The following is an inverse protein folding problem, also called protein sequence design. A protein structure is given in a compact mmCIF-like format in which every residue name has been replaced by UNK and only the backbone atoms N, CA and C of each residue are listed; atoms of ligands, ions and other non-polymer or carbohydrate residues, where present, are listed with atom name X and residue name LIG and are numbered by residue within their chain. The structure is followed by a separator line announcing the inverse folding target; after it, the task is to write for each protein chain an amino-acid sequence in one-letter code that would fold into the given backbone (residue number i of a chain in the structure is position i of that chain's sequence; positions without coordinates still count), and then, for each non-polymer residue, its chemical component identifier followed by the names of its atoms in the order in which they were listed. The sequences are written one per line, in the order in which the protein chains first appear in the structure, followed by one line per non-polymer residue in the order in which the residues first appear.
data_IF_105898968727
#
_entry.id   IF_105898968727
#
_cell.length_a   1.000
_cell.length_b   1.000
_cell.length_c   1.000
_cell.angle_alpha   90.00
_cell.angle_beta   90.00
_cell.angle_gamma   90.00
#
_symmetry.space_group_name_H-M   'P 1'
#
loop_
_entity.id
_entity.type
_entity.pdbx_description
1 polymer ?
#
# COMPACT_ATOMS: atom_id res chain seq x y z
N UNK A 1 37.62 24.31 3.12
CA UNK A 1 37.12 23.60 1.98
C UNK A 1 36.34 22.65 3.12
N UNK A 2 35.25 22.87 3.22
CA UNK A 2 34.50 22.37 4.15
C UNK A 2 34.05 21.22 2.93
N UNK A 3 34.37 19.92 2.84
CA UNK A 3 33.99 18.33 2.26
C UNK A 3 32.77 18.61 3.10
N UNK A 4 31.33 18.92 2.79
CA UNK A 4 30.36 18.85 3.09
C UNK A 4 29.81 16.91 2.91
N UNK A 5 30.05 16.12 3.52
CA UNK A 5 29.60 14.62 3.33
C UNK A 5 28.36 14.40 3.36
N UNK A 6 27.89 14.69 1.75
CA UNK A 6 26.70 13.97 1.29
C UNK A 6 26.21 12.53 2.21
N UNK A 7 25.13 12.66 2.87
CA UNK A 7 24.51 11.49 3.99
C UNK A 7 23.59 11.18 2.87
N UNK A 8 23.51 9.60 1.82
CA UNK A 8 22.64 9.12 1.53
C UNK A 8 22.52 8.05 1.84
N UNK A 9 21.39 7.64 1.78
CA UNK A 9 20.74 6.14 2.35
C UNK A 9 19.44 5.44 1.17
N UNK A 10 19.53 4.40 1.07
CA UNK A 10 18.47 3.23 0.34
C UNK A 10 17.35 3.41 0.99
N UNK A 11 16.21 4.01 0.98
CA UNK A 11 15.14 2.99 1.60
C UNK A 11 14.21 2.40 1.22
N UNK A 12 13.69 1.21 2.01
CA UNK A 12 13.04 0.01 1.01
C UNK A 12 11.72 0.83 1.28
N UNK A 13 10.55 0.75 0.41
CA UNK A 13 9.54 1.22 0.75
C UNK A 13 8.39 0.41 -0.21
N UNK A 14 7.55 -0.43 0.70
CA UNK A 14 6.46 -1.52 0.56
C UNK A 14 4.99 -1.35 0.15
N UNK A 15 3.97 -1.22 -0.81
CA UNK A 15 3.14 -0.75 -1.27
C UNK A 15 2.14 -2.17 -1.19
N UNK A 16 1.38 -2.73 -0.44
CA UNK A 16 0.92 -3.59 -0.39
C UNK A 16 -1.15 -4.11 0.03
N UNK A 17 -1.70 -4.07 -0.97
CA UNK A 17 -3.03 -4.50 -0.71
C UNK A 17 -3.16 -5.78 -0.01
N UNK A 18 -3.88 -6.16 1.15
CA UNK A 18 -4.22 -7.15 1.73
C UNK A 18 -4.79 -8.01 1.70
N UNK A 19 -5.87 -7.98 0.66
CA UNK A 19 -7.06 -8.73 0.00
C UNK A 19 -7.83 -8.98 1.51
N UNK A 20 -8.29 -7.65 2.10
CA UNK A 20 -9.82 -7.45 3.27
C UNK A 20 -8.67 -8.30 4.22
N UNK A 21 -7.79 -8.03 5.27
CA UNK A 21 -7.37 -8.09 6.50
C UNK A 21 -8.56 -7.74 7.57
N UNK A 22 -9.10 -8.59 7.82
CA UNK A 22 -10.32 -8.43 9.08
C UNK A 22 -9.92 -9.28 10.05
N UNK A 23 -10.69 -9.06 10.91
CA UNK A 23 -10.99 -9.54 12.40
C UNK A 23 -12.01 -10.90 12.75
N UNK A 24 -12.18 -11.50 13.13
CA UNK A 24 -13.57 -12.24 13.14
C UNK A 24 -14.45 -11.82 14.36
N UNK A 25 -14.49 -10.84 14.24
CA UNK A 25 -15.56 -10.24 15.93
C UNK A 25 -16.35 -8.52 15.07
N UNK A 26 -17.61 -9.04 15.26
CA UNK A 26 -18.08 -7.79 14.29
C UNK A 26 -18.03 -6.65 15.44
N UNK A 27 -17.95 -5.73 14.33
CA UNK A 27 -17.91 -4.19 14.96
C UNK A 27 -19.37 -3.86 14.16
N UNK A 28 -19.84 -3.42 15.38
CA UNK A 28 -21.40 -2.77 15.51
C UNK A 28 -21.51 -1.51 14.59
N UNK A 29 -21.10 -0.88 14.42
CA UNK A 29 -20.43 0.41 13.45
C UNK A 29 -20.45 -0.11 12.05
N UNK A 30 -19.76 -1.01 11.38
CA UNK A 30 -19.17 -1.48 10.20
C UNK A 30 -20.60 -2.47 9.67
N UNK A 31 -20.04 -2.73 8.29
CA UNK A 31 -20.69 -3.91 7.62
C UNK A 31 -20.03 -4.93 7.49
N UNK A 32 -19.16 -5.35 8.14
CA UNK A 32 -18.03 -6.21 8.10
C UNK A 32 -18.63 -7.99 7.98
N UNK A 33 -19.44 -8.22 8.26
CA UNK A 33 -20.52 -9.62 8.36
C UNK A 33 -20.07 -10.59 7.64
N UNK A 34 -20.00 -10.39 6.30
CA UNK A 34 -19.65 -11.30 5.64
C UNK A 34 -18.26 -12.22 6.02
N UNK A 35 -17.09 -11.34 7.07
CA UNK A 35 -16.10 -11.77 7.16
C UNK A 35 -16.06 -12.03 8.51
N UNK A 36 -17.29 -12.67 8.91
CA UNK A 36 -17.25 -13.47 10.24
C UNK A 36 -17.77 -15.10 9.66
N UNK A 37 -16.99 -15.69 10.90
CA UNK A 37 -17.01 -17.14 11.01
C UNK A 37 -18.54 -17.92 10.10
N UNK A 38 -19.66 -17.18 10.75
CA UNK A 38 -20.69 -17.66 9.91
C UNK A 38 -21.81 -16.94 9.08
N UNK A 39 -20.50 -15.79 8.43
CA UNK A 39 -20.50 -15.09 7.32
C UNK A 39 -20.26 -15.68 6.01
N UNK A 40 -20.62 -15.28 4.69
CA UNK A 40 -20.73 -15.78 3.34
C UNK A 40 -19.28 -15.99 3.20
N UNK A 41 -18.28 -15.66 3.68
CA UNK A 41 -16.77 -15.77 3.50
C UNK A 41 -16.18 -17.40 4.43
N UNK A 42 -17.11 -17.06 5.10
CA UNK A 42 -16.87 -18.59 6.80
C UNK A 42 -15.08 -18.05 7.19
N UNK A 43 -15.45 -16.40 7.65
CA UNK A 43 -14.03 -16.21 8.08
C UNK A 43 -13.99 -16.72 9.65
N UNK A 44 -13.65 -18.17 9.45
CA UNK A 44 -12.76 -18.29 11.12
C UNK A 44 -11.90 -18.21 11.83
N UNK A 45 -11.24 -18.00 12.61
CA UNK A 45 -10.31 -17.88 13.66
C UNK A 45 -9.09 -18.72 12.74
N UNK A 46 -9.07 -19.70 12.30
CA UNK A 46 -7.67 -20.67 11.74
C UNK A 46 -7.60 -19.57 10.25
N UNK A 47 -8.78 -18.98 9.75
CA UNK A 47 -8.07 -18.35 8.15
C UNK A 47 -7.65 -16.73 8.62
N UNK A 48 -8.40 -16.58 9.61
CA UNK A 48 -7.96 -15.17 10.07
C UNK A 48 -6.43 -15.32 10.50
N UNK A 49 -5.81 -16.52 11.13
CA UNK A 49 -4.55 -16.55 11.96
C UNK A 49 -3.63 -17.01 10.25
N UNK A 50 -4.28 -17.98 9.51
CA UNK A 50 -3.28 -17.88 8.50
C UNK A 50 -3.26 -16.51 7.47
N UNK A 51 -3.85 -15.52 7.65
CA UNK A 51 -3.93 -14.81 6.72
C UNK A 51 -2.70 -13.74 6.91
N UNK A 52 -3.01 -13.58 8.52
CA UNK A 52 -1.79 -12.88 9.39
C UNK A 52 -0.40 -13.15 9.20
N UNK A 53 0.11 -14.59 9.19
CA UNK A 53 1.20 -15.42 8.84
C UNK A 53 1.70 -15.43 7.36
N UNK A 54 0.73 -15.17 6.72
CA UNK A 54 0.79 -14.97 4.91
C UNK A 54 1.37 -13.86 4.74
N UNK A 55 0.72 -13.13 5.15
CA UNK A 55 1.14 -11.47 5.53
C UNK A 55 2.75 -10.90 5.87
N UNK A 56 2.90 -11.58 7.37
CA UNK A 56 4.09 -11.63 7.62
C UNK A 56 5.36 -12.59 6.96
N UNK A 57 4.99 -13.65 6.21
CA UNK A 57 5.94 -14.48 5.51
C UNK A 57 6.03 -13.40 4.05
N UNK A 58 5.07 -12.84 3.59
CA UNK A 58 5.03 -11.97 2.37
C UNK A 58 6.08 -10.80 2.87
N UNK A 59 5.88 -10.07 3.48
CA UNK A 59 6.60 -8.36 4.04
C UNK A 59 8.35 -9.16 4.49
N UNK A 60 8.22 -10.23 4.74
CA UNK A 60 9.85 -10.92 5.03
C UNK A 60 10.57 -11.55 3.56
N UNK A 61 9.64 -12.45 2.72
CA UNK A 61 10.64 -12.39 1.68
C UNK A 61 10.56 -11.72 0.98
N UNK A 62 9.96 -10.28 1.25
CA UNK A 62 10.58 -9.29 -0.29
C UNK A 62 11.14 -8.68 0.05
N UNK A 63 11.66 -8.80 1.29
CA UNK A 63 13.44 -8.44 2.19
C UNK A 63 14.54 -9.19 1.93
N UNK A 64 14.29 -10.47 1.52
CA UNK A 64 15.25 -11.27 1.07
C UNK A 64 15.95 -10.54 -0.31
N UNK A 65 17.47 -10.93 0.31
CA UNK A 65 18.08 -10.65 -0.56
C UNK A 65 19.21 -12.29 -1.46
N UNK A 66 18.58 -12.31 -2.44
CA UNK A 66 19.19 -13.65 -2.78
C UNK A 66 20.60 -13.35 -3.21
N UNK A 67 21.30 -12.41 -3.61
CA UNK A 67 22.89 -12.40 -3.78
C UNK A 67 23.74 -12.39 -2.80
N UNK A 68 23.24 -11.71 -1.42
CA UNK A 68 24.10 -12.12 0.05
C UNK A 68 23.27 -13.04 0.82
N UNK A 69 22.31 -13.47 0.54
CA UNK A 69 21.42 -14.52 1.70
C UNK A 69 20.54 -13.45 2.80
N UNK A 70 21.16 -12.35 3.08
CA UNK A 70 20.44 -11.81 4.11
C UNK A 70 19.03 -11.26 3.72
N UNK A 71 18.23 -10.67 5.07
CA UNK A 71 16.99 -10.27 4.85
C UNK A 71 17.14 -8.79 5.24
N UNK A 72 16.76 -7.82 4.59
CA UNK A 72 16.51 -6.47 4.48
C UNK A 72 14.88 -6.62 4.72
N UNK A 73 14.73 -6.16 5.77
CA UNK A 73 13.01 -5.68 6.17
C UNK A 73 12.47 -4.79 5.28
N UNK A 74 11.50 -4.05 4.47
CA UNK A 74 11.29 -3.03 4.66
C UNK A 74 10.92 -1.76 5.73
N UNK A 75 11.52 -0.57 5.34
CA UNK A 75 11.67 -0.03 6.17
C UNK A 75 10.56 0.91 6.37
N UNK A 76 9.63 0.84 5.62
CA UNK A 76 7.50 1.41 5.25
C UNK A 76 6.90 0.39 4.98
N UNK A 77 6.03 0.14 4.88
CA UNK A 77 5.13 -0.67 4.37
C UNK A 77 3.64 -0.36 4.52
N UNK A 78 3.19 0.84 3.10
CA UNK A 78 2.00 1.11 3.15
C UNK A 78 0.91 -0.45 2.80
N UNK A 79 -0.01 -0.53 3.46
CA UNK A 79 -0.91 -1.36 3.44
C UNK A 79 -2.56 -0.97 3.14
N UNK A 80 -3.37 -1.51 2.47
CA UNK A 80 -4.71 -1.04 1.84
C UNK A 80 -5.35 -2.53 2.39
N UNK A 81 -6.98 -1.77 2.55
CA UNK A 81 -7.65 -3.39 3.13
C UNK A 81 -7.29 -4.07 4.44
N UNK A 82 -7.17 -3.30 5.35
CA UNK A 82 -6.66 -3.25 6.82
C UNK A 82 -7.85 -2.87 7.12
N UNK A 83 -8.41 -3.83 8.11
CA UNK A 83 -10.02 -3.55 9.28
C UNK A 83 -9.72 -2.25 10.30
N UNK A 84 -8.68 -3.16 11.31
CA UNK A 84 -8.77 -2.20 12.59
C UNK A 84 -7.13 -2.36 12.97
N UNK A 85 -7.27 -1.77 14.54
CA UNK A 85 -6.67 -1.74 15.35
C UNK A 85 -5.77 -3.24 15.53
N UNK A 86 -6.55 -4.29 15.64
CA UNK A 86 -6.49 -5.48 16.42
C UNK A 86 -5.78 -6.48 15.17
N UNK A 87 -5.70 -6.01 13.98
CA UNK A 87 -5.12 -6.84 12.93
C UNK A 87 -4.09 -6.33 12.64
N UNK A 88 -3.25 -5.09 12.92
CA UNK A 88 -2.45 -4.62 13.03
C UNK A 88 -1.45 -4.89 14.12
N UNK A 89 -2.39 -5.06 15.05
CA UNK A 89 -1.23 -5.45 16.59
C UNK A 89 -1.15 -6.85 16.35
N UNK A 90 -1.59 -7.87 15.74
CA UNK A 90 -1.68 -9.07 15.69
C UNK A 90 -0.81 -9.51 14.70
N UNK A 91 -0.59 -8.63 13.56
CA UNK A 91 0.65 -9.14 12.08
C UNK A 91 1.99 -8.32 13.17
N UNK A 92 1.48 -6.94 14.03
CA UNK A 92 3.26 -6.76 14.26
C UNK A 92 3.70 -7.00 15.30
N UNK A 93 3.02 -7.46 16.05
CA UNK A 93 3.05 -7.97 17.40
C UNK A 93 2.96 -9.40 17.89
N UNK A 94 2.03 -10.53 17.14
CA UNK A 94 2.39 -11.62 16.99
C UNK A 94 2.28 -12.90 15.97
N UNK A 95 2.44 -12.36 14.44
CA UNK A 95 2.59 -12.95 13.65
C UNK A 95 4.12 -13.62 13.65
N UNK A 96 4.57 -13.82 12.20
CA UNK A 96 6.07 -14.10 11.79
C UNK A 96 7.12 -13.19 12.31
N UNK A 97 6.54 -11.56 11.61
CA UNK A 97 7.43 -10.10 11.98
C UNK A 97 7.17 -9.72 13.43
N UNK A 98 6.96 -10.55 14.25
CA UNK A 98 6.49 -9.87 15.68
C UNK A 98 8.21 -9.47 16.51
N UNK A 99 9.16 -9.97 16.14
CA UNK A 99 10.80 -9.69 16.30
C UNK A 99 11.38 -8.81 15.34
N UNK A 100 10.34 -7.92 14.32
CA UNK A 100 11.14 -7.06 13.11
C UNK A 100 10.81 -5.67 13.83
N UNK A 101 10.24 -5.47 15.15
CA UNK A 101 9.93 -4.12 15.59
C UNK A 101 9.05 -3.13 15.39
N UNK A 102 8.41 -3.47 13.85
CA UNK A 102 7.70 -2.85 13.34
C UNK A 102 6.44 -1.78 14.09
N UNK A 103 6.12 -0.38 13.89
CA UNK A 103 5.16 0.29 14.19
C UNK A 103 4.41 0.52 13.67
N UNK A 104 3.52 0.67 13.85
CA UNK A 104 2.08 1.07 12.89
C UNK A 104 1.25 2.68 13.07
N UNK A 105 0.80 3.53 12.15
CA UNK A 105 -0.29 4.21 12.22
C UNK A 105 -1.41 3.97 11.21
N UNK A 106 -2.55 4.33 11.48
CA UNK A 106 -3.64 3.83 10.40
C UNK A 106 -4.66 4.70 10.58
N UNK A 107 -5.49 4.53 9.54
CA UNK A 107 -6.86 5.66 9.14
C UNK A 107 -8.37 4.85 10.23
N UNK A 108 -9.23 5.83 10.67
CA UNK A 108 -10.42 5.04 11.07
C UNK A 108 -11.21 5.68 9.95
N UNK A 109 -11.72 5.55 9.08
CA UNK A 109 -12.17 5.86 7.68
C UNK A 109 -13.63 5.81 8.20
N UNK A 110 -14.52 6.41 7.60
CA UNK A 110 -16.16 6.47 7.21
C UNK A 110 -16.68 5.35 6.23
N UNK A 111 -15.64 4.84 5.60
CA UNK A 111 -16.02 3.11 4.64
C UNK A 111 -16.81 2.25 6.17
N UNK A 112 -18.39 2.37 4.98
CA UNK A 112 -19.23 1.59 6.07
C UNK A 112 -19.01 -0.03 6.22
N UNK A 113 -18.00 -0.81 5.02
CA UNK A 113 -17.59 -1.90 5.57
C UNK A 113 -16.60 -2.56 6.19
N UNK A 114 -15.84 -1.28 7.08
CA UNK A 114 -14.51 -0.96 7.98
C UNK A 114 -13.15 -1.28 7.32
N UNK A 115 -13.39 -1.02 5.90
CA UNK A 115 -12.06 -1.05 4.95
C UNK A 115 -11.11 0.57 5.53
N UNK A 116 -9.69 -0.09 5.92
CA UNK A 116 -8.94 1.58 6.54
C UNK A 116 -7.53 1.08 5.64
N UNK A 117 -6.44 2.20 5.96
CA UNK A 117 -5.16 2.44 5.14
C UNK A 117 -3.99 2.29 6.36
N UNK A 118 -2.95 1.67 6.08
CA UNK A 118 -2.25 2.07 6.95
C UNK A 118 -0.57 2.15 6.81
N UNK A 119 0.22 2.68 7.62
CA UNK A 119 1.34 2.62 7.25
C UNK A 119 1.84 1.83 8.45
N UNK A 120 2.79 0.83 8.22
CA UNK A 120 3.99 0.34 9.31
C UNK A 120 5.38 0.56 9.06
N UNK A 121 6.14 1.21 9.88
CA UNK A 121 7.58 1.40 9.91
C UNK A 121 8.44 1.13 11.01
N UNK A 122 9.57 0.72 10.68
CA UNK A 122 10.75 0.36 11.34
C UNK A 122 11.37 1.91 11.88
N UNK A 123 11.30 1.99 13.70
CA UNK A 123 11.53 2.56 13.77
C UNK A 123 12.64 3.24 13.94
N UNK A 124 14.08 2.17 13.42
CA UNK A 124 15.64 2.37 13.73
C UNK A 124 15.84 3.87 12.24
N UNK A 125 14.79 3.29 11.30
CA UNK A 125 15.30 4.05 10.05
C UNK A 125 13.74 5.25 9.68
N UNK A 126 13.10 5.28 10.10
CA UNK A 126 12.06 6.10 10.13
C UNK A 126 11.50 6.58 11.72
N UNK A 127 11.57 7.67 12.52
CA UNK A 127 11.16 8.49 13.62
C UNK A 127 10.00 9.21 13.19
N UNK A 128 8.66 8.56 13.93
CA UNK A 128 7.67 9.14 13.39
C UNK A 128 7.68 10.49 14.31
N UNK A 129 6.70 11.70 13.31
CA UNK A 129 6.64 12.75 14.29
C UNK A 129 5.68 13.37 14.61
N UNK A 130 4.56 13.03 13.33
CA UNK A 130 2.98 13.23 13.56
C UNK A 130 1.91 11.82 12.06
N UNK A 131 0.71 11.81 12.65
CA UNK A 131 0.23 11.44 11.31
C UNK A 131 -1.31 11.79 11.77
N UNK A 132 -1.90 11.88 10.86
CA UNK A 132 -3.36 12.12 11.06
C UNK A 132 -4.30 11.57 9.23
N UNK A 133 -5.44 11.32 10.24
CA UNK A 133 -6.56 10.90 8.43
C UNK A 133 -7.25 12.32 7.64
N UNK A 134 -6.80 12.39 6.49
CA UNK A 134 -7.33 13.38 5.82
C UNK A 134 -9.20 12.51 5.14
N UNK A 135 -10.33 13.49 5.92
CA UNK A 135 -11.25 12.95 5.12
C UNK A 135 -11.64 13.31 3.97
N UNK A 136 -11.94 12.23 3.07
CA UNK A 136 -12.56 12.69 1.66
C UNK A 136 -13.54 12.63 1.73
N UNK A 137 -13.98 14.50 1.11
CA UNK A 137 -15.39 14.58 0.95
C UNK A 137 -16.29 14.01 -0.17
N UNK A 138 -17.33 13.57 0.51
CA UNK A 138 -18.43 12.53 -0.04
C UNK A 138 -19.09 13.33 -1.09
N UNK A 139 -18.94 12.84 -2.34
CA UNK A 139 -19.83 13.24 -3.32
C UNK A 139 -21.43 13.35 -3.08
N UNK A 140 -22.22 13.97 -3.59
CA UNK A 140 -23.76 13.76 -3.75
C UNK A 140 -24.64 12.59 -3.77
N UNK A 141 -25.14 11.71 -3.28
CA UNK A 141 -25.43 10.70 -3.62
C UNK A 141 -24.79 9.07 -3.90
N UNK A 142 -23.52 9.44 -3.12
CA UNK A 142 -21.97 8.15 -2.85
C UNK A 142 -22.24 7.78 -1.85
N UNK A 143 -21.32 6.22 -1.60
CA UNK A 143 -21.36 6.12 -0.75
C UNK A 143 -20.14 7.13 0.07
N UNK A 144 -19.84 6.68 1.65
CA UNK A 144 -18.15 7.49 1.86
C UNK A 144 -17.33 6.17 1.52
N UNK A 145 -16.05 7.11 1.84
CA UNK A 145 -14.69 6.36 1.46
C UNK A 145 -14.09 6.13 2.12
N UNK A 146 -12.80 5.81 2.22
CA UNK A 146 -11.59 5.49 2.92
C UNK A 146 -11.48 7.04 3.07
N UNK A 147 -10.57 7.41 4.57
CA UNK A 147 -9.58 8.64 4.16
C UNK A 147 -8.13 8.21 3.86
N UNK A 148 -7.30 9.56 3.46
CA UNK A 148 -6.19 9.23 2.91
C UNK A 148 -5.33 9.57 4.81
N UNK A 149 -4.48 8.42 4.73
CA UNK A 149 -3.30 8.49 5.45
C UNK A 149 -2.67 9.44 5.34
N UNK A 150 -2.20 10.50 5.97
CA UNK A 150 -0.92 11.45 6.48
C UNK A 150 -0.05 10.97 7.93
N UNK A 151 1.09 10.76 6.90
CA UNK A 151 2.34 10.70 8.33
C UNK A 151 3.33 11.16 7.85
N UNK A 152 4.34 11.94 9.32
CA UNK A 152 5.47 12.38 8.29
C UNK A 152 6.53 12.07 9.70
N UNK A 153 7.87 11.96 9.22
CA UNK A 153 8.75 11.34 10.08
C UNK A 153 10.08 11.67 9.94
N UNK A 154 11.21 11.84 10.61
CA UNK A 154 12.51 11.37 10.13
C UNK A 154 13.48 10.98 9.73
N UNK A 155 13.88 10.43 8.73
CA UNK A 155 14.60 9.41 8.45
C UNK A 155 16.30 9.26 9.01
N UNK A 156 16.98 8.33 8.27
CA UNK A 156 18.25 8.57 8.88
C UNK A 156 19.32 9.06 8.55
N UNK A 157 19.03 10.59 7.07
CA UNK A 157 19.89 11.44 6.78
C UNK A 157 19.06 12.50 7.43
N UNK A 158 18.17 12.43 8.33
CA UNK A 158 17.90 13.72 9.52
C UNK A 158 16.71 14.55 9.21
N UNK A 159 16.35 14.47 7.69
CA UNK A 159 15.29 15.38 6.96
C UNK A 159 14.34 14.29 7.68
N UNK A 160 12.97 15.44 6.79
CA UNK A 160 11.75 14.56 7.58
C UNK A 160 10.96 14.46 5.52
N UNK A 161 10.43 12.79 6.24
CA UNK A 161 9.81 12.25 4.83
C UNK A 161 8.19 12.59 5.69
N UNK A 162 7.67 12.99 4.15
CA UNK A 162 5.72 12.62 4.39
C UNK A 162 5.31 11.51 3.45
N UNK A 163 4.76 10.93 3.94
CA UNK A 163 4.27 9.59 3.67
C UNK A 163 2.93 9.88 3.50
N UNK A 164 1.98 9.34 2.11
CA UNK A 164 0.57 9.10 2.04
C UNK A 164 0.09 8.34 1.44
N UNK A 165 -1.19 7.46 2.36
CA UNK A 165 -1.16 6.12 2.06
C UNK A 165 -2.74 6.09 1.25
N UNK A 166 -3.20 5.90 0.50
CA UNK A 166 -4.71 5.82 -0.50
C UNK A 166 -4.99 4.67 -0.93
N UNK A 167 -5.79 4.38 -0.47
CA UNK A 167 -7.19 3.40 -1.56
C UNK A 167 -8.22 4.09 -1.85
N UNK A 168 -8.42 4.35 -3.34
CA UNK A 168 -9.19 5.00 -3.62
C UNK A 168 -10.54 3.79 -4.06
N UNK A 169 -11.88 4.69 -4.20
CA UNK A 169 -12.71 3.57 -4.53
C UNK A 169 -12.70 3.02 -6.02
N UNK A 170 -13.19 1.46 -5.66
CA UNK A 170 -12.64 0.58 -7.10
C UNK A 170 -13.78 1.09 -8.34
N UNK A 171 -13.49 0.42 -9.13
CA UNK A 171 -14.17 0.93 -10.64
C UNK A 171 -15.69 -0.19 -10.71
N UNK A 172 -16.16 -0.54 -9.49
CA UNK A 172 -17.63 -1.01 -9.35
C UNK A 172 -18.45 -0.11 -9.88
N UNK A 173 -19.30 -0.33 -10.87
CA UNK A 173 -20.44 0.21 -11.35
C UNK A 173 -19.90 0.72 -13.16
N UNK A 174 -18.52 0.66 -13.40
CA UNK A 174 -18.00 1.02 -14.24
C UNK A 174 -16.82 2.21 -14.19
N UNK A 175 -16.44 2.37 -15.33
CA UNK A 175 -15.16 3.82 -15.02
C UNK A 175 -15.75 4.72 -15.21
N UNK A 176 -16.65 5.09 -16.25
CA UNK A 176 -17.61 6.20 -16.38
C UNK A 176 -18.30 6.82 -14.67
N UNK A 177 -18.74 5.89 -14.15
CA UNK A 177 -19.90 6.15 -12.70
C UNK A 177 -18.71 6.61 -11.69
N UNK A 178 -17.71 5.54 -11.73
CA UNK A 178 -16.27 5.22 -10.47
C UNK A 178 -15.58 6.87 -10.76
N UNK A 179 -15.45 7.00 -11.68
CA UNK A 179 -14.36 7.91 -11.93
C UNK A 179 -14.21 9.21 -10.81
N UNK A 180 -15.30 9.79 -10.87
CA UNK A 180 -15.26 10.99 -9.85
C UNK A 180 -15.27 11.06 -8.49
N UNK A 181 -14.61 9.93 -8.37
CA UNK A 181 -14.30 9.53 -6.70
C UNK A 181 -13.64 9.91 -6.71
N UNK A 182 -12.80 8.92 -7.89
CA UNK A 182 -11.05 8.61 -7.70
C UNK A 182 -10.58 10.28 -7.59
N UNK A 183 -10.75 10.51 -8.74
CA UNK A 183 -10.47 12.57 -8.72
C UNK A 183 -10.59 13.61 -7.89
N UNK A 184 -11.87 13.05 -6.44
CA UNK A 184 -12.13 13.77 -5.20
C UNK A 184 -11.15 13.18 -4.81
N UNK A 185 -10.86 12.09 -4.59
CA UNK A 185 -9.62 11.39 -3.62
C UNK A 185 -8.35 12.50 -4.47
N UNK A 186 -8.10 12.17 -5.20
CA UNK A 186 -6.67 12.90 -6.30
C UNK A 186 -6.49 14.72 -6.02
N UNK A 187 -7.71 15.22 -6.22
CA UNK A 187 -8.00 16.67 -5.61
C UNK A 187 -7.36 16.75 -4.20
N UNK A 188 -8.13 16.00 -2.93
CA UNK A 188 -7.80 16.28 -1.80
C UNK A 188 -6.25 15.98 -1.84
N UNK A 189 -5.71 15.02 -2.45
CA UNK A 189 -4.67 14.45 -1.77
C UNK A 189 -3.07 15.52 -2.51
N UNK A 190 -3.42 16.14 -3.29
CA UNK A 190 -2.84 17.21 -4.43
C UNK A 190 -3.17 18.82 -3.51
N UNK A 191 -4.17 19.07 -2.93
CA UNK A 191 -4.59 19.99 -2.12
C UNK A 191 -3.67 19.96 -1.18
N UNK A 192 -3.28 18.30 -0.18
CA UNK A 192 -2.22 18.50 0.98
C UNK A 192 -1.01 18.43 0.26
N UNK A 193 -0.89 18.01 -0.69
CA UNK A 193 0.76 18.24 -0.97
C UNK A 193 1.44 19.36 -1.44
N UNK A 194 0.03 19.93 -2.28
CA UNK A 194 0.65 21.67 -2.20
C UNK A 194 0.75 22.32 -1.19
N UNK A 195 0.40 21.96 0.36
CA UNK A 195 0.32 22.82 1.36
C UNK A 195 1.75 22.29 2.11
N UNK A 196 2.33 21.41 1.58
CA UNK A 196 3.75 20.88 2.07
C UNK A 196 4.73 21.66 1.21
N UNK A 197 4.79 21.66 0.07
CA UNK A 197 5.37 22.49 -1.18
C UNK A 197 5.61 23.78 -0.50
N UNK A 198 3.83 24.73 0.02
CA UNK A 198 3.87 26.21 0.48
C UNK A 198 4.88 26.30 1.62
N UNK A 199 5.06 25.48 2.55
CA UNK A 199 5.97 25.49 3.47
C UNK A 199 7.64 25.41 3.32
N UNK A 200 7.87 24.07 2.08
CA UNK A 200 8.93 24.21 1.80
C UNK A 200 9.35 23.46 0.29
N UNK A 201 10.19 24.30 -0.58
CA UNK A 201 10.19 23.85 -1.91
C UNK A 201 11.60 22.77 -1.87
N UNK A 202 11.72 21.87 -1.75
CA UNK A 202 12.45 20.76 -1.72
C UNK A 202 12.16 20.00 -0.58
N UNK A 203 11.15 18.99 -1.05
CA UNK A 203 10.10 18.64 -0.22
C UNK A 203 10.46 16.99 -0.16
N UNK A 204 10.28 15.73 0.61
CA UNK A 204 10.23 14.07 0.25
C UNK A 204 9.17 14.07 0.86
N UNK A 205 8.28 13.29 -0.99
CA UNK A 205 7.07 12.91 -0.12
C UNK A 205 7.00 11.56 -1.10
N UNK A 206 6.39 10.78 -0.29
CA UNK A 206 5.65 9.17 -0.90
C UNK A 206 4.55 9.15 -0.92
N UNK A 207 3.73 9.02 -1.75
CA UNK A 207 2.28 8.64 -1.98
C UNK A 207 2.34 6.93 -2.48
N UNK A 208 1.76 6.34 -1.52
CA UNK A 208 1.12 4.79 -2.23
C UNK A 208 0.40 4.39 -1.99
N UNK A 209 -0.16 3.32 -2.45
CA UNK A 209 -1.77 2.67 -1.99
C UNK A 209 -2.19 1.77 -3.56
N UNK A 210 -2.74 1.10 -3.64
CA UNK A 210 -4.27 1.06 -4.11
C UNK A 210 -4.87 2.43 -5.01
N UNK A 211 -4.55 2.92 -5.65
CA UNK A 211 -5.64 3.59 -6.71
C UNK A 211 -6.51 3.45 -7.55
N UNK A 212 -6.94 2.42 -7.58
CA UNK A 212 -8.08 1.58 -8.32
C UNK A 212 -7.59 2.25 -10.25
N UNK A 213 -7.06 2.64 -10.69
CA UNK A 213 -6.66 3.62 -11.12
C UNK A 213 -5.21 3.29 -12.33
N UNK A 214 -4.91 3.42 -13.28
CA UNK A 214 -3.74 3.34 -14.27
C UNK A 214 -2.92 4.50 -14.39
N UNK A 215 -1.82 4.48 -14.16
CA UNK A 215 -0.76 5.50 -14.40
C UNK A 215 -1.44 6.73 -15.65
N UNK A 216 -1.96 6.47 -16.38
CA UNK A 216 -2.37 6.99 -17.81
C UNK A 216 -3.79 7.94 -17.39
N UNK A 217 -4.08 6.96 -15.60
CA UNK A 217 -5.80 7.25 -16.01
C UNK A 217 -5.83 8.73 -15.47
N UNK A 218 -6.92 10.07 -15.92
CA UNK A 218 -7.33 11.31 -15.07
C UNK A 218 -6.45 11.53 -14.00
N UNK A 219 -7.19 10.73 -12.87
CA UNK A 219 -6.89 10.82 -11.20
C UNK A 219 -5.42 10.81 -11.28
N UNK A 220 -4.33 10.20 -11.91
CA UNK A 220 -3.07 10.20 -11.71
C UNK A 220 -2.63 11.18 -12.99
N UNK A 221 -2.95 11.72 -14.00
CA UNK A 221 -2.41 12.56 -14.32
C UNK A 221 -2.68 13.82 -13.65
N UNK A 222 -3.63 14.09 -13.32
CA UNK A 222 -3.62 15.37 -12.13
C UNK A 222 -3.13 15.20 -11.02
N UNK A 223 -2.52 14.14 -10.19
CA UNK A 223 -1.11 14.40 -9.13
C UNK A 223 -0.24 14.52 -10.27
N UNK A 224 0.14 14.23 -11.24
CA UNK A 224 1.66 14.51 -11.98
C UNK A 224 1.56 15.85 -12.39
N UNK A 225 0.70 16.62 -12.26
CA UNK A 225 0.43 18.27 -12.47
C UNK A 225 0.71 18.80 -10.91
N UNK A 226 1.03 17.98 -10.05
CA UNK A 226 1.08 18.42 -8.72
C UNK A 226 2.35 18.22 -7.77
N UNK A 227 3.10 17.97 -8.10
CA UNK A 227 5.01 18.14 -8.11
C UNK A 227 4.96 16.51 -8.01
N UNK A 228 4.39 15.47 -8.35
CA UNK A 228 4.33 14.02 -8.16
C UNK A 228 5.02 13.61 -9.53
N UNK A 229 5.64 12.60 -9.58
CA UNK A 229 6.19 11.26 -10.43
C UNK A 229 6.06 10.06 -9.92
N UNK A 230 5.09 9.40 -10.81
CA UNK A 230 4.91 7.58 -10.88
C UNK A 230 6.44 7.12 -11.33
N UNK A 231 6.62 6.48 -10.08
CA UNK A 231 7.78 5.34 -10.32
C UNK A 231 7.75 4.08 -10.78
N UNK A 232 6.12 3.46 -10.53
CA UNK A 232 5.68 2.25 -10.66
C UNK A 232 5.38 2.09 -12.06
N UNK A 233 4.81 3.30 -12.57
CA UNK A 233 4.61 2.99 -14.33
C UNK A 233 5.04 1.94 -14.98
N UNK A 234 5.87 1.81 -15.05
CA UNK A 234 7.02 0.83 -15.46
C UNK A 234 6.90 -0.60 -14.37
N UNK A 235 6.73 -1.03 -13.47
CA UNK A 235 7.12 -1.70 -12.82
C UNK A 235 6.65 -3.55 -13.45
N UNK A 236 7.74 -4.08 -12.90
CA UNK A 236 7.41 -5.44 -13.23
C UNK A 236 8.07 -6.70 -12.78
N UNK A 237 7.60 -7.94 -12.58
CA UNK A 237 8.17 -8.80 -12.03
C UNK A 237 9.22 -9.55 -12.66
N UNK A 238 9.88 -10.96 -11.86
CA UNK A 238 11.04 -11.61 -12.36
C UNK A 238 10.44 -13.08 -12.39
N UNK A 239 8.99 -13.29 -12.20
CA UNK A 239 8.31 -14.55 -11.76
C UNK A 239 7.31 -14.56 -12.98
N UNK A 240 6.68 -13.51 -13.85
CA UNK A 240 5.71 -13.60 -14.66
C UNK A 240 4.87 -12.25 -14.84
N UNK A 241 4.80 -11.86 -13.20
CA UNK A 241 4.08 -10.82 -13.00
C UNK A 241 4.51 -9.54 -14.40
N UNK A 242 3.19 -8.80 -14.66
CA UNK A 242 3.19 -7.78 -15.23
C UNK A 242 2.79 -6.69 -15.27
N UNK A 243 1.69 -6.83 -13.59
CA UNK A 243 1.03 -5.89 -13.18
C UNK A 243 1.17 -6.52 -11.97
N UNK A 244 0.37 -5.72 -10.73
CA UNK A 244 -0.22 -6.20 -9.74
C UNK A 244 -1.42 -6.93 -9.66
N UNK A 245 -1.99 -6.54 -10.31
CA UNK A 245 -3.49 -6.76 -10.19
C UNK A 245 -3.90 -7.88 -11.50
N UNK A 246 -4.29 -8.97 -11.73
CA UNK A 246 -5.00 -9.76 -12.96
C UNK A 246 -6.55 -10.29 -12.65
N UNK A 247 -7.01 -9.59 -14.07
CA UNK A 247 -8.12 -9.62 -14.16
C UNK A 247 -8.83 -10.14 -15.26
N UNK A 248 -9.30 -11.26 -15.50
CA UNK A 248 -9.82 -11.90 -16.51
C UNK A 248 -8.36 -12.03 -17.82
N UNK A 249 -7.62 -12.33 -17.15
CA UNK A 249 -6.35 -12.31 -18.16
C UNK A 249 -5.47 -11.51 -18.25
N UNK A 250 -5.87 -10.66 -17.88
CA UNK A 250 -5.37 -9.35 -18.18
C UNK A 250 -4.45 -8.71 -17.07
N UNK A 251 -3.09 -8.47 -17.07
CA UNK A 251 -2.81 -7.99 -16.01
C UNK A 251 -3.31 -6.30 -15.78
N UNK A 252 -2.91 -5.57 -14.97
CA UNK A 252 -3.59 -4.70 -14.36
C UNK A 252 -3.08 -3.79 -13.17
N UNK A 253 -2.48 -2.52 -13.56
CA UNK A 253 -1.18 -2.18 -12.61
C UNK A 253 -2.62 -0.66 -11.84
N UNK A 254 -2.88 -1.25 -10.78
CA UNK A 254 -3.82 -0.28 -9.86
C UNK A 254 -3.12 0.34 -8.66
N UNK A 255 -1.90 -0.74 -8.33
CA UNK A 255 -1.19 -0.08 -6.78
C UNK A 255 -0.35 0.85 -7.61
N UNK A 256 0.40 1.76 -6.92
CA UNK A 256 1.38 3.18 -7.49
C UNK A 256 2.16 3.44 -6.47
N UNK A 257 3.26 4.04 -6.41
CA UNK A 257 3.94 4.84 -6.03
C UNK A 257 4.52 5.91 -6.55
N UNK A 258 4.49 6.92 -5.96
CA UNK A 258 4.80 8.09 -6.41
C UNK A 258 5.65 9.13 -5.40
N UNK A 259 6.72 9.44 -6.20
CA UNK A 259 7.79 10.37 -5.30
C UNK A 259 7.71 11.96 -5.56
N UNK A 260 7.89 12.88 -4.94
CA UNK A 260 8.03 14.26 -5.17
C UNK A 260 9.47 14.12 -6.48
N UNK A 261 9.51 15.35 -6.77
CA UNK A 261 10.43 15.94 -7.69
C UNK A 261 11.39 15.77 -6.84
N UNK A 262 12.05 16.46 -5.86
CA UNK A 262 13.58 16.09 -5.14
C UNK A 262 14.02 14.94 -4.75
N UNK A 263 12.93 13.79 -4.62
CA UNK A 263 13.47 12.47 -4.58
C UNK A 263 13.88 11.31 -5.80
N UNK A 264 13.68 12.19 -6.87
CA UNK A 264 13.79 11.67 -8.50
C UNK A 264 15.26 11.27 -8.88
N UNK A 265 15.54 10.15 -8.35
CA UNK A 265 17.27 9.85 -8.43
C UNK A 265 17.38 8.62 -9.76
N UNK A 266 18.06 8.61 -10.45
CA UNK A 266 18.36 7.28 -11.44
C UNK A 266 18.37 5.81 -10.88
N UNK A 267 18.62 5.85 -9.57
CA UNK A 267 18.99 4.80 -8.84
C UNK A 267 17.80 4.35 -7.98
N UNK A 268 16.28 4.98 -8.62
CA UNK A 268 15.44 4.49 -7.76
C UNK A 268 14.99 3.63 -8.20
N UNK A 269 14.62 2.25 -7.90
CA UNK A 269 13.97 0.95 -8.57
C UNK A 269 12.89 0.95 -8.17
N UNK A 270 11.78 0.59 -9.35
CA UNK A 270 10.45 -0.10 -8.57
C UNK A 270 10.18 -0.99 -9.45
N UNK A 271 9.78 -2.25 -8.59
CA UNK A 271 9.59 -3.68 -8.94
C UNK A 271 8.32 -4.25 -8.45
N UNK A 272 7.59 -5.34 -8.94
CA UNK A 272 6.32 -6.04 -8.81
C UNK A 272 7.43 -6.96 -8.02
N UNK A 273 6.71 -7.33 -6.21
CA UNK A 273 7.14 -8.18 -5.73
C UNK A 273 6.15 -9.96 -5.93
N UNK A 274 6.88 -10.51 -7.06
CA UNK A 274 6.14 -11.41 -7.25
C UNK A 274 7.23 -12.95 -7.11
N UNK A 275 7.19 -13.19 -6.11
CA UNK A 275 7.57 -14.13 -5.45
C UNK A 275 6.82 -15.39 -5.96
N UNK A 276 7.50 -17.02 -6.12
CA UNK A 276 7.19 -17.68 -6.68
C UNK A 276 5.93 -18.49 -5.68
N UNK A 277 5.76 -18.00 -4.47
CA UNK A 277 4.83 -18.69 -3.36
C UNK A 277 3.76 -17.88 -3.42
N UNK A 278 3.79 -16.42 -4.19
CA UNK A 278 2.58 -15.20 -4.19
C UNK A 278 1.86 -15.41 -5.35
N UNK A 279 1.86 -16.64 -6.07
CA UNK A 279 1.68 -16.74 -7.93
C UNK A 279 1.38 -18.19 -7.80
N UNK A 280 0.20 -18.67 -8.66
CA UNK A 280 -0.49 -19.51 -8.94
C UNK A 280 -0.29 -19.63 -10.72
N UNK A 281 -0.30 -21.03 -11.32
CA UNK A 281 -1.01 -20.60 -12.76
C UNK A 281 -2.18 -20.43 -13.00
N UNK A 282 -2.25 -19.59 -14.01
CA UNK A 282 -4.03 -19.48 -14.56
C UNK A 282 -4.02 -20.43 -15.81
N UNK A 283 -4.92 -21.77 -14.99
CA UNK A 283 -5.35 -22.39 -16.06
C UNK A 283 -6.08 -22.12 -17.33
N UNK A 284 -6.60 -20.68 -16.95
CA UNK A 284 -7.86 -20.84 -17.79
C UNK A 284 -7.98 -19.55 -19.19
N UNK A 285 -6.52 -19.22 -18.24
CA UNK A 285 -6.30 -18.04 -19.67
C UNK A 285 -4.33 -17.86 -20.09
N UNK A 286 -4.27 -19.35 -19.08
CA UNK A 286 -2.35 -19.25 -19.30
C UNK A 286 -1.90 -18.67 -18.71
N UNK A 287 -0.29 -18.22 -18.52
CA UNK A 287 0.39 -17.79 -17.77
C UNK A 287 0.59 -17.87 -16.11
N UNK A 288 0.87 -16.52 -15.30
CA UNK A 288 0.69 -16.68 -13.72
C UNK A 288 -0.17 -15.92 -13.15
N UNK A 289 -0.89 -15.80 -12.02
CA UNK A 289 -2.21 -14.88 -11.45
C UNK A 289 -1.57 -15.23 -10.13
N UNK A 290 -1.71 -13.72 -9.64
CA UNK A 290 -1.55 -13.54 -8.11
C UNK A 290 -2.52 -14.96 -7.38
N UNK A 291 -1.95 -15.60 -6.36
CA UNK A 291 -2.32 -16.59 -5.41
C UNK A 291 -3.45 -15.74 -4.76
N UNK A 292 -4.90 -15.94 -4.66
CA UNK A 292 -5.40 -15.07 -3.72
C UNK A 292 -6.10 -15.75 -2.56
N UNK A 293 -6.35 -15.19 -1.26
CA UNK A 293 -7.28 -15.76 -0.70
C UNK A 293 -8.87 -16.33 -1.10
N UNK A 294 -9.38 -15.55 -1.79
CA UNK A 294 -10.99 -16.13 -2.20
C UNK A 294 -10.98 -15.86 -3.50
N UNK A 295 -12.51 -16.76 -4.03
CA UNK A 295 -12.45 -16.66 -4.99
C UNK A 295 -13.87 -16.60 -5.62
N UNK A 296 -14.43 -15.75 -5.35
CA UNK A 296 -15.62 -15.78 -5.03
C UNK A 296 -15.91 -15.92 -3.55
N UNK A 297 -16.75 -16.97 -3.28
CA UNK A 297 -16.98 -17.05 -1.56
C UNK A 297 -16.35 -18.50 -1.13
N UNK A 298 -15.27 -18.57 -1.94
CA UNK A 298 -14.56 -20.03 -1.98
C UNK A 298 -13.44 -19.46 -1.61
N UNK A 299 -12.74 -20.07 -0.74
CA UNK A 299 -11.95 -19.95 0.23
C UNK A 299 -10.59 -20.86 -0.31
N UNK A 300 -9.31 -20.49 -1.07
CA UNK A 300 -8.65 -20.53 -1.64
C UNK A 300 -7.13 -20.59 -1.06
N UNK A 301 -7.13 -19.60 0.20
CA UNK A 301 -5.88 -19.54 1.28
C UNK A 301 -4.89 -18.95 0.67
N UNK A 302 -5.01 -18.17 -0.14
CA UNK A 302 -3.29 -17.55 -0.70
C UNK A 302 -3.58 -16.47 -0.05
N UNK A 303 -2.10 -16.02 -0.49
CA UNK A 303 -1.87 -14.47 0.18
C UNK A 303 -2.71 -12.79 -0.21
N UNK A 304 -3.15 -12.58 -1.61
CA UNK A 304 -3.99 -11.51 -1.78
C UNK A 304 -4.21 -11.29 -3.45
N UNK A 305 -5.31 -11.02 -4.09
CA UNK A 305 -5.51 -11.02 -5.73
C UNK A 305 -4.27 -9.59 -5.91
N UNK A 306 -3.95 -9.02 -4.98
CA UNK A 306 -2.87 -7.92 -5.62
C UNK A 306 -1.01 -8.50 -5.35
N UNK A 307 -0.37 -7.85 -6.04
CA UNK A 307 1.27 -8.65 -5.98
C UNK A 307 1.32 -6.87 -5.34
N UNK A 308 2.53 -7.04 -4.03
CA UNK A 308 3.25 -5.66 -3.36
C UNK A 308 4.22 -4.85 -5.02
N UNK A 309 4.12 -3.44 -5.00
CA UNK A 309 5.10 -2.81 -5.40
C UNK A 309 6.26 -3.17 -4.04
N UNK A 310 7.45 -2.83 -4.35
CA UNK A 310 8.86 -2.89 -4.07
C UNK A 310 9.62 -1.75 -4.86
N UNK A 311 9.69 -0.37 -3.74
CA UNK A 311 10.65 0.55 -3.89
C UNK A 311 11.61 0.67 -3.35
N UNK A 312 13.25 0.62 -4.00
CA UNK A 312 14.00 1.08 -3.29
C UNK A 312 14.71 2.75 -4.25
N UNK A 313 14.11 3.28 -2.81
CA UNK A 313 14.70 4.68 -2.64
C UNK A 313 15.37 5.43 -2.33
N UNK A 314 16.32 6.18 -3.15
CA UNK A 314 17.58 6.83 -2.72
C UNK A 314 16.84 8.45 -2.02
N UNK A 315 17.34 8.16 -0.42
CA UNK A 315 16.89 9.86 0.51
C UNK A 315 18.26 9.77 0.72
N UNK A 316 18.93 11.53 -0.15
CA UNK A 316 19.28 12.41 0.48
C UNK A 316 19.86 13.17 1.37
N UNK A 317 20.59 13.67 2.21
CA UNK A 317 20.29 14.82 2.84
C UNK A 317 19.81 16.22 2.51
N UNK A 318 19.87 17.11 3.12
CA UNK A 318 19.10 18.98 2.79
C UNK A 318 19.99 19.40 2.13
#
# INVERSE_FOLDING_TARGET
MFLTLILSSLLTFVELNCENLFDTRHDSLKNDVEFLPEGSYHWTPYRYWHKVNQLGQEIVGLGYEEASGDVQLPDLVALCEVENDSVLFDLTKRSAIRTAGYEYVMTGSPDERGIDVALMYQPFSFSLIRSWSIRVKRLPATRPTRDILYVSGRVITGDTLHVFVVHAPSRRGGERESRPYRLQVASQLAEAVDSIYALQSRVKIIVAGDFNDYHDSPALEYLYQHHLINISAGARGSHGAKATYRWHGEWRSLDQILLSESMQHQENACRIGDLPFLLEDDEKYGGKKPYRTYLGPRYLGGYSDHLPLVARIRIDDK
#
